data_IF_567566498081
#
_entry.id   IF_567566498081
#
_cell.length_a   1.000
_cell.length_b   1.000
_cell.length_c   1.000
_cell.angle_alpha   90.00
_cell.angle_beta   90.00
_cell.angle_gamma   90.00
#
_symmetry.space_group_name_H-M   'P 1'
#
loop_
_entity.id
_entity.type
_entity.pdbx_description
1 polymer ?
#
# COMPACT_ATOMS: atom_id res chain seq x y z
N UNK A 1 19.53 43.01 -26.38
CA UNK A 1 20.13 42.26 -25.21
C UNK A 1 18.99 42.55 -23.76
N UNK A 2 17.68 43.28 -23.56
CA UNK A 2 17.53 42.97 -22.25
C UNK A 2 16.06 42.33 -22.67
N UNK A 3 15.71 41.85 -23.58
CA UNK A 3 14.35 41.24 -23.42
C UNK A 3 14.41 39.50 -23.03
N UNK A 4 15.74 39.31 -23.15
CA UNK A 4 16.05 37.40 -22.93
C UNK A 4 15.96 37.59 -21.32
N UNK A 5 16.42 37.97 -20.54
CA UNK A 5 16.47 37.89 -19.08
C UNK A 5 14.85 38.12 -18.39
N UNK A 6 14.12 39.07 -19.04
CA UNK A 6 12.97 39.17 -18.26
C UNK A 6 12.20 38.03 -18.28
N UNK A 7 11.90 37.33 -19.55
CA UNK A 7 11.36 35.91 -20.52
C UNK A 7 12.31 34.88 -18.73
N UNK A 8 13.24 34.70 -18.76
CA UNK A 8 13.81 34.20 -17.80
C UNK A 8 13.39 33.91 -16.32
N UNK A 9 13.44 35.20 -15.73
CA UNK A 9 12.60 35.87 -14.73
C UNK A 9 11.31 35.28 -14.47
N UNK A 10 10.94 35.30 -15.91
CA UNK A 10 8.81 35.25 -15.33
C UNK A 10 8.77 33.58 -15.73
N UNK A 11 9.28 32.88 -16.50
CA UNK A 11 9.92 31.54 -16.17
C UNK A 11 10.19 30.92 -15.00
N UNK A 12 10.92 31.26 -14.27
CA UNK A 12 11.84 31.04 -12.95
C UNK A 12 10.57 31.32 -12.21
N UNK A 13 9.57 32.19 -11.88
CA UNK A 13 8.42 32.79 -11.08
C UNK A 13 7.63 32.28 -10.93
N UNK A 14 6.60 31.37 -12.42
CA UNK A 14 5.88 30.91 -12.43
C UNK A 14 6.19 29.15 -12.54
N UNK A 15 7.50 28.72 -12.80
CA UNK A 15 7.89 27.39 -11.89
C UNK A 15 7.89 27.20 -10.59
N UNK A 16 8.28 28.57 -10.07
CA UNK A 16 8.02 28.65 -8.34
C UNK A 16 6.72 28.54 -8.08
N UNK A 17 5.61 29.14 -8.63
CA UNK A 17 4.35 29.33 -8.27
C UNK A 17 3.53 27.83 -8.17
N UNK A 18 3.99 27.66 -9.52
CA UNK A 18 3.72 26.13 -9.64
C UNK A 18 3.86 25.04 -8.58
N UNK A 19 5.41 24.91 -8.40
CA UNK A 19 5.78 24.16 -7.38
C UNK A 19 5.44 24.22 -5.86
N UNK A 20 4.72 25.44 -5.45
CA UNK A 20 4.30 26.00 -4.36
C UNK A 20 3.03 25.58 -4.43
N UNK A 21 2.23 26.11 -5.17
CA UNK A 21 0.69 25.23 -5.31
C UNK A 21 0.85 23.66 -5.35
N UNK A 22 1.71 23.03 -6.09
CA UNK A 22 1.97 21.85 -5.96
C UNK A 22 2.13 21.07 -4.46
N UNK A 23 2.91 22.03 -3.52
CA UNK A 23 3.55 21.78 -2.48
C UNK A 23 2.25 22.03 -1.01
N UNK A 24 0.93 22.58 -1.71
CA UNK A 24 -0.33 22.73 -1.30
C UNK A 24 -1.23 21.62 -1.22
N UNK A 25 -0.78 21.27 -2.46
CA UNK A 25 -2.05 19.76 -2.65
C UNK A 25 -1.75 19.14 -2.16
N UNK A 26 -3.24 18.26 -1.38
CA UNK A 26 -2.91 17.26 -0.59
C UNK A 26 -2.83 16.21 -1.40
N UNK A 27 -1.50 15.12 -1.27
CA UNK A 27 -1.42 14.21 -2.01
C UNK A 27 -1.41 13.09 -1.46
N UNK A 28 -2.28 11.75 -1.39
CA UNK A 28 -2.57 10.59 -1.11
C UNK A 28 -1.57 9.40 -0.92
N UNK A 29 -1.45 8.54 -0.57
CA UNK A 29 -0.89 7.62 -1.44
C UNK A 29 -0.89 6.54 0.03
N UNK A 30 -0.72 4.95 -0.64
CA UNK A 30 -1.29 4.06 0.02
C UNK A 30 -0.05 2.55 -0.22
N UNK A 31 -0.28 2.11 1.03
CA UNK A 31 1.21 0.94 1.18
C UNK A 31 0.96 -0.29 1.29
N UNK A 32 1.11 -1.07 0.68
CA UNK A 32 0.60 -2.67 1.31
C UNK A 32 2.26 -2.93 1.47
N UNK A 33 1.87 -3.94 2.90
CA UNK A 33 3.36 -4.48 3.64
C UNK A 33 3.39 -5.70 3.89
N UNK A 34 4.30 -6.83 3.22
CA UNK A 34 4.63 -7.85 3.05
C UNK A 34 5.67 -8.40 3.79
N UNK A 35 5.63 -9.43 4.26
CA UNK A 35 6.80 -10.60 4.22
C UNK A 35 7.66 -10.51 3.09
N UNK A 36 6.93 -11.15 1.74
CA UNK A 36 7.31 -11.48 0.50
C UNK A 36 8.26 -10.44 -0.02
N UNK A 37 7.70 -8.96 0.22
CA UNK A 37 8.34 -7.92 -0.05
C UNK A 37 9.52 -7.53 0.07
N UNK A 38 10.22 -8.40 1.59
CA UNK A 38 11.71 -8.17 1.88
C UNK A 38 12.83 -9.10 1.56
N UNK A 39 14.07 -8.32 1.46
CA UNK A 39 15.13 -9.23 1.17
C UNK A 39 16.39 -9.57 1.94
N UNK A 40 16.48 -10.89 2.50
CA UNK A 40 15.13 -11.93 2.00
C UNK A 40 14.05 -12.17 2.60
N UNK A 41 13.15 -12.99 1.58
CA UNK A 41 11.87 -13.10 2.42
C UNK A 41 11.47 -13.67 3.72
N UNK A 42 10.19 -12.80 4.28
CA UNK A 42 10.28 -13.22 5.68
C UNK A 42 8.86 -14.00 5.61
N UNK A 43 9.10 -14.97 6.12
CA UNK A 43 7.64 -16.02 5.94
C UNK A 43 6.63 -15.48 7.29
N UNK A 44 6.15 -14.21 7.05
CA UNK A 44 5.31 -13.72 8.26
C UNK A 44 3.98 -14.03 8.27
N UNK A 45 3.77 -14.44 9.41
CA UNK A 45 2.30 -15.07 9.52
C UNK A 45 1.06 -13.76 8.77
N UNK A 46 0.96 -12.69 8.86
CA UNK A 46 0.68 -11.30 8.76
C UNK A 46 1.38 -10.35 7.95
N UNK A 47 0.18 -9.61 7.18
CA UNK A 47 0.69 -8.41 6.65
C UNK A 47 -0.19 -7.22 7.09
N UNK A 48 0.19 -5.52 6.54
CA UNK A 48 -0.64 -4.44 6.67
C UNK A 48 -0.78 -3.57 5.74
N UNK A 49 -1.35 -2.64 5.61
CA UNK A 49 -2.00 -1.61 4.56
C UNK A 49 -1.96 -0.37 5.27
N UNK A 50 -1.99 0.61 4.64
CA UNK A 50 -1.35 2.06 5.01
C UNK A 50 -1.94 3.07 3.90
N UNK A 51 -2.33 4.43 4.92
CA UNK A 51 -2.37 5.53 3.77
C UNK A 51 -1.58 6.80 4.83
N UNK A 52 -0.88 7.10 3.77
CA UNK A 52 -0.11 8.49 3.79
C UNK A 52 -0.61 9.48 3.29
N UNK A 53 -0.11 11.02 4.15
CA UNK A 53 -1.26 12.32 3.34
C UNK A 53 0.30 13.24 3.34
N UNK A 54 0.83 13.59 2.44
CA UNK A 54 1.71 14.36 2.12
C UNK A 54 1.00 15.65 2.47
N UNK A 55 0.95 16.85 3.01
CA UNK A 55 0.56 18.32 3.38
C UNK A 55 1.66 18.72 4.28
N UNK A 56 1.31 20.49 3.97
CA UNK A 56 2.12 21.22 4.25
C UNK A 56 3.71 20.62 4.72
N UNK A 57 3.92 20.28 3.64
CA UNK A 57 5.62 19.75 4.46
C UNK A 57 5.70 18.09 5.35
N UNK A 58 4.82 17.71 5.64
CA UNK A 58 4.45 16.78 6.60
C UNK A 58 4.28 15.37 6.46
N UNK A 59 4.47 14.01 6.11
CA UNK A 59 4.33 13.05 5.85
C UNK A 59 3.37 12.37 6.38
N UNK A 60 1.99 12.53 7.27
CA UNK A 60 1.32 11.92 7.84
C UNK A 60 0.91 10.16 7.25
N UNK A 61 0.88 8.92 8.70
CA UNK A 61 1.11 7.93 8.18
C UNK A 61 -0.24 6.94 9.00
N UNK A 62 -0.71 6.29 8.29
CA UNK A 62 -1.92 5.15 9.42
C UNK A 62 -1.38 3.96 8.73
N UNK A 63 -0.84 2.94 9.68
CA UNK A 63 -0.88 1.57 9.08
C UNK A 63 -1.63 0.30 9.67
N UNK A 64 -3.06 -0.22 9.52
CA UNK A 64 -3.25 -0.90 9.70
C UNK A 64 -2.78 -2.23 9.92
N UNK A 65 -2.42 -3.31 11.04
CA UNK A 65 -1.61 -4.46 10.23
C UNK A 65 -2.80 -5.80 10.97
N UNK A 66 -2.15 -7.11 10.74
CA UNK A 66 -2.90 -8.15 11.51
C UNK A 66 -2.10 -9.41 11.13
N UNK A 67 -2.50 -10.21 12.13
CA UNK A 67 -1.38 -11.14 11.61
C UNK A 67 0.11 -11.28 12.62
N UNK A 68 0.87 -10.44 12.69
CA UNK A 68 1.77 -10.13 13.63
C UNK A 68 1.98 -9.48 14.84
N UNK A 69 3.15 -9.53 15.65
CA UNK A 69 3.57 -8.71 17.31
C UNK A 69 2.80 -7.47 16.63
N UNK A 70 3.13 -6.68 17.71
CA UNK A 70 2.82 -5.21 17.43
C UNK A 70 4.40 -4.42 17.38
N UNK A 71 4.85 -3.80 16.50
CA UNK A 71 5.56 -3.44 15.66
C UNK A 71 6.36 -2.58 16.76
N UNK A 72 7.81 -2.72 16.94
CA UNK A 72 8.51 -1.56 17.84
C UNK A 72 8.93 -0.49 17.00
N UNK A 73 9.57 -0.56 15.38
CA UNK A 73 9.83 0.72 14.76
C UNK A 73 9.22 0.32 13.67
N UNK A 74 9.06 1.87 12.75
CA UNK A 74 8.49 2.00 11.74
C UNK A 74 10.06 2.93 10.95
N UNK A 75 10.38 1.93 9.61
CA UNK A 75 11.24 2.63 8.96
C UNK A 75 11.03 3.26 7.56
N UNK A 76 11.01 4.20 7.13
CA UNK A 76 11.30 4.60 5.59
C UNK A 76 12.74 4.11 5.12
N UNK A 77 13.13 3.61 4.27
CA UNK A 77 13.62 2.74 3.39
C UNK A 77 13.92 3.93 1.92
N UNK A 78 14.72 3.77 1.17
CA UNK A 78 15.15 3.73 -0.15
C UNK A 78 15.06 2.37 -0.96
N UNK A 79 15.11 2.02 -2.13
CA UNK A 79 15.29 0.60 -2.93
C UNK A 79 16.40 0.05 -2.48
N UNK A 80 17.81 0.47 -1.78
CA UNK A 80 18.90 0.72 -2.06
C UNK A 80 19.01 -0.70 -0.32
N UNK A 81 17.72 -0.13 0.49
CA UNK A 81 18.04 -0.61 1.57
C UNK A 81 18.45 0.15 2.72
N UNK A 82 18.44 1.50 2.55
CA UNK A 82 19.57 2.48 3.47
C UNK A 82 18.25 2.91 4.21
N UNK A 83 18.34 3.31 5.48
CA UNK A 83 17.60 4.17 6.61
C UNK A 83 17.03 5.30 6.46
N UNK A 84 16.39 6.03 5.68
CA UNK A 84 16.20 7.23 5.54
C UNK A 84 15.19 7.89 6.78
N UNK A 85 14.58 7.61 7.54
CA UNK A 85 13.98 7.54 8.74
C UNK A 85 13.39 6.69 9.62
N UNK A 86 13.74 6.67 10.94
CA UNK A 86 13.03 5.32 11.90
C UNK A 86 12.33 6.15 12.86
N UNK A 87 11.21 5.48 12.93
CA UNK A 87 10.30 5.74 14.59
C UNK A 87 9.84 4.75 15.07
N UNK A 88 10.51 4.97 16.44
CA UNK A 88 10.52 4.64 17.38
C UNK A 88 8.47 4.40 17.78
N UNK A 89 7.84 2.90 18.23
CA UNK A 89 6.61 3.05 18.26
C UNK A 89 6.68 2.71 19.96
N UNK A 90 5.77 4.11 20.79
CA UNK A 90 5.53 3.63 21.65
C UNK A 90 4.83 2.45 22.37
N UNK A 91 4.96 1.94 23.13
CA UNK A 91 4.69 0.72 24.17
C UNK A 91 2.88 1.51 24.33
N UNK A 92 1.70 0.41 23.84
CA UNK A 92 0.76 0.77 23.49
C UNK A 92 0.21 0.92 25.08
N UNK A 93 -0.87 1.16 25.88
CA UNK A 93 -1.69 1.19 27.50
C UNK A 93 -1.85 -0.36 26.90
N UNK A 94 -2.18 -0.55 28.13
CA UNK A 94 -3.38 -2.07 27.91
C UNK A 94 -4.91 -1.97 27.40
N UNK A 95 -5.46 -0.84 26.79
CA UNK A 95 -6.56 -0.53 26.49
C UNK A 95 -6.50 -0.33 24.76
N UNK A 96 -5.23 0.14 24.63
CA UNK A 96 -5.23 0.51 23.26
C UNK A 96 -4.37 -0.46 22.20
N UNK A 97 -4.70 -2.05 22.53
CA UNK A 97 -3.90 -3.11 21.66
C UNK A 97 -4.65 -3.18 20.22
N UNK A 98 -4.97 -1.81 19.80
CA UNK A 98 -5.15 -2.20 18.11
C UNK A 98 -4.44 -2.02 17.40
N UNK A 99 -4.68 -2.87 16.54
CA UNK A 99 -3.96 -3.54 15.42
C UNK A 99 -3.51 -2.49 14.32
N UNK A 100 -2.85 -1.28 14.76
CA UNK A 100 -2.74 0.28 14.42
C UNK A 100 -1.74 1.10 14.75
N UNK A 101 -1.20 2.22 13.96
CA UNK A 101 0.03 2.34 13.83
C UNK A 101 -0.32 3.74 13.39
N UNK A 102 -0.12 5.03 14.31
CA UNK A 102 0.04 6.17 13.35
C UNK A 102 1.02 7.32 13.49
N UNK A 103 1.66 7.92 12.50
CA UNK A 103 2.74 8.85 13.28
C UNK A 103 2.92 10.16 11.92
N UNK A 104 3.50 10.66 12.34
CA UNK A 104 4.14 12.02 10.98
C UNK A 104 5.90 11.79 10.96
N UNK A 105 5.95 12.34 9.74
CA UNK A 105 7.26 12.52 9.19
C UNK A 105 7.29 13.49 8.98
N UNK A 106 7.79 14.64 10.02
CA UNK A 106 7.53 16.04 9.85
C UNK A 106 9.26 16.28 8.97
N UNK A 107 8.36 18.04 8.35
CA UNK A 107 9.98 18.41 7.67
C UNK A 107 10.24 17.95 6.52
N UNK A 108 9.58 16.94 6.18
CA UNK A 108 10.25 16.01 4.48
C UNK A 108 10.96 16.12 3.89
N UNK A 109 12.07 15.52 4.07
CA UNK A 109 13.12 16.84 3.00
C UNK A 109 12.89 16.85 1.15
N UNK A 110 13.51 17.78 0.97
CA UNK A 110 13.28 17.70 -0.87
C UNK A 110 13.32 16.48 -1.32
N UNK A 111 14.60 15.95 -1.23
CA UNK A 111 15.21 14.34 -1.74
C UNK A 111 13.98 13.43 -1.61
N UNK A 112 13.58 13.69 -0.47
CA UNK A 112 12.78 11.90 0.01
C UNK A 112 11.56 12.37 -0.57
N UNK A 113 10.72 13.72 -0.85
CA UNK A 113 9.86 14.02 -1.29
C UNK A 113 9.74 13.52 -3.14
N UNK A 114 11.10 13.71 -3.66
CA UNK A 114 10.99 13.10 -5.04
C UNK A 114 11.30 11.64 -5.08
N UNK A 115 11.53 10.44 -4.09
CA UNK A 115 11.32 9.38 -3.64
C UNK A 115 9.80 9.09 -3.88
N UNK A 116 9.16 9.78 -2.95
CA UNK A 116 7.55 9.33 -2.47
C UNK A 116 6.92 10.06 -4.22
N UNK A 117 6.93 10.83 -4.94
CA UNK A 117 6.58 11.19 -5.87
C UNK A 117 6.91 9.94 -7.34
N UNK A 118 8.27 9.08 -7.25
CA UNK A 118 8.75 8.26 -7.97
C UNK A 118 7.97 7.03 -7.76
N UNK A 119 7.41 6.50 -6.49
CA UNK A 119 6.92 5.87 -5.58
C UNK A 119 8.41 4.74 -5.46
N UNK A 120 9.36 5.35 -5.17
CA UNK A 120 10.52 4.90 -4.52
C UNK A 120 10.91 4.79 -3.28
N UNK A 121 10.32 5.23 -2.39
CA UNK A 121 10.09 5.02 -1.17
C UNK A 121 9.44 4.15 -0.19
N UNK A 122 10.19 3.11 0.38
CA UNK A 122 9.29 2.39 1.04
C UNK A 122 9.34 2.53 2.39
N UNK A 123 8.33 1.07 2.99
CA UNK A 123 7.97 1.40 4.42
C UNK A 123 8.18 -0.15 4.69
N UNK A 124 8.97 -0.10 5.83
CA UNK A 124 9.14 -1.30 6.96
C UNK A 124 8.55 -0.90 8.11
N UNK A 125 8.26 -2.66 8.33
CA UNK A 125 8.02 -2.51 10.05
C UNK A 125 8.82 -3.09 10.52
N UNK A 126 9.28 -3.31 11.85
CA UNK A 126 9.99 -3.65 12.31
C UNK A 126 9.37 -5.14 14.19
N UNK A 127 10.00 -5.73 14.28
CA UNK A 127 9.46 -6.52 15.90
C UNK A 127 10.64 -6.97 16.29
N UNK A 128 10.29 -7.14 17.89
CA UNK A 128 11.16 -7.95 18.99
C UNK A 128 12.67 -9.15 17.84
N UNK A 129 11.63 -9.65 17.35
CA UNK A 129 11.84 -10.93 16.77
C UNK A 129 12.54 -10.28 15.18
N UNK A 130 12.44 -9.55 14.75
CA UNK A 130 12.65 -9.39 13.34
C UNK A 130 12.79 -7.85 13.44
N UNK A 131 14.17 -7.48 13.88
CA UNK A 131 14.78 -6.25 14.30
C UNK A 131 15.50 -5.56 12.77
N UNK A 132 15.42 -6.25 11.70
CA UNK A 132 15.55 -5.50 10.19
C UNK A 132 14.62 -5.09 9.22
N UNK A 133 13.46 -6.24 10.15
CA UNK A 133 11.83 -5.88 9.42
C UNK A 133 11.05 -7.34 9.30
N UNK A 134 9.70 -7.18 9.65
CA UNK A 134 8.94 -8.62 9.48
C UNK A 134 8.06 -7.94 7.85
N UNK A 135 7.66 -7.23 8.00
CA UNK A 135 6.56 -6.78 6.88
C UNK A 135 7.34 -5.65 5.97
N UNK A 136 7.06 -5.50 4.88
CA UNK A 136 7.55 -4.01 4.32
C UNK A 136 6.81 -3.84 2.77
N UNK A 137 7.08 -2.97 2.37
CA UNK A 137 6.30 -2.28 1.08
C UNK A 137 6.35 -1.11 0.45
N UNK A 138 6.01 -1.30 -0.86
CA UNK A 138 6.28 0.69 -1.63
C UNK A 138 5.27 1.46 -1.13
N UNK A 139 5.40 2.48 -1.16
CA UNK A 139 4.55 3.60 -0.85
C UNK A 139 4.62 4.28 -2.44
N UNK A 140 3.34 3.97 -2.78
CA UNK A 140 2.81 4.51 -4.35
C UNK A 140 1.03 5.10 -4.03
N UNK A 141 1.23 6.20 -5.30
CA UNK A 141 0.41 7.12 -5.01
C UNK A 141 -0.89 6.48 -4.58
N UNK A 142 -1.82 7.37 -3.99
CA UNK A 142 -3.44 6.45 -3.94
C UNK A 142 -3.99 6.73 -5.28
N UNK A 143 -4.56 6.42 -6.10
CA UNK A 143 -5.18 6.33 -7.82
C UNK A 143 -6.51 6.03 -6.87
N UNK A 144 -7.30 7.19 -6.53
CA UNK A 144 -8.87 6.51 -5.87
C UNK A 144 -9.88 7.14 -7.20
N UNK A 145 -10.54 6.40 -7.84
CA UNK A 145 -11.81 6.53 -8.32
C UNK A 145 -12.46 7.51 -8.10
N UNK A 146 -13.20 7.38 -6.68
CA UNK A 146 -14.26 8.11 -5.96
C UNK A 146 -13.78 7.51 -4.77
N UNK A 147 -14.28 8.05 -3.65
CA UNK A 147 -14.30 8.39 -2.35
C UNK A 147 -14.52 6.39 -1.90
N UNK A 148 -13.71 6.13 -1.02
CA UNK A 148 -13.25 4.83 -0.76
C UNK A 148 -14.25 4.48 -0.06
N UNK A 149 -15.65 3.60 -0.02
CA UNK A 149 -16.78 3.22 0.71
C UNK A 149 -15.88 2.26 1.99
N UNK A 150 -15.24 1.34 1.34
CA UNK A 150 -14.74 0.32 2.28
C UNK A 150 -13.01 -0.33 1.83
N UNK A 151 -12.84 -0.28 3.17
CA UNK A 151 -11.14 -1.19 2.68
C UNK A 151 -10.97 -2.84 3.59
N UNK A 152 -10.09 -3.17 3.10
CA UNK A 152 -9.58 -4.43 3.49
C UNK A 152 -8.41 -5.35 3.34
N UNK A 153 -8.18 -5.81 4.62
CA UNK A 153 -6.67 -6.35 4.48
C UNK A 153 -7.40 -7.72 4.16
N UNK A 154 -6.61 -7.94 3.50
CA UNK A 154 -6.40 -9.69 2.77
C UNK A 154 -5.66 -10.68 3.32
N UNK A 155 -5.84 -11.53 3.82
CA UNK A 155 -4.32 -12.41 4.56
C UNK A 155 -4.95 -13.63 3.74
N UNK A 156 -4.11 -14.47 3.44
CA UNK A 156 -3.97 -15.86 2.89
C UNK A 156 -5.14 -16.82 3.97
N UNK A 157 -5.83 -17.29 2.84
CA UNK A 157 -6.33 -18.41 3.97
C UNK A 157 -5.64 -19.69 5.10
N UNK A 158 -5.37 -19.38 6.18
CA UNK A 158 -4.59 -20.38 7.46
C UNK A 158 -5.33 -21.74 6.91
N UNK A 159 -6.33 -22.11 6.49
CA UNK A 159 -6.36 -23.65 5.81
C UNK A 159 -6.00 -23.83 4.42
N UNK A 160 -5.05 -23.19 3.73
CA UNK A 160 -4.65 -23.51 2.69
C UNK A 160 -3.25 -23.79 2.90
N UNK A 161 -3.14 -24.69 2.55
CA UNK A 161 -2.30 -26.07 2.40
C UNK A 161 -0.96 -25.74 1.65
N UNK A 162 -0.75 -24.49 1.43
CA UNK A 162 0.56 -23.95 0.51
C UNK A 162 1.44 -23.35 1.30
N UNK A 163 2.30 -23.50 2.10
CA UNK A 163 3.20 -22.69 2.58
C UNK A 163 4.19 -21.75 1.81
N UNK A 164 4.23 -22.17 0.43
CA UNK A 164 4.88 -21.35 -0.17
C UNK A 164 4.23 -19.95 -0.11
N UNK A 165 2.88 -19.75 -0.03
CA UNK A 165 2.26 -18.38 0.23
C UNK A 165 1.95 -17.46 1.58
N UNK A 166 3.60 -18.12 2.48
CA UNK A 166 3.41 -17.37 4.01
C UNK A 166 4.10 -16.27 3.68
N UNK A 167 4.30 -15.15 4.28
CA UNK A 167 5.18 -13.89 4.30
C UNK A 167 3.79 -13.04 3.11
N UNK A 168 2.89 -13.38 2.62
CA UNK A 168 1.96 -12.87 1.06
C UNK A 168 0.68 -11.96 1.90
N UNK A 169 0.03 -11.63 1.27
CA UNK A 169 -0.95 -10.58 1.49
C UNK A 169 -1.13 -9.75 0.07
N UNK A 170 -2.64 -9.33 0.81
CA UNK A 170 -3.39 -8.34 -0.48
C UNK A 170 -3.84 -7.43 0.35
N UNK A 171 -4.66 -6.13 -0.13
CA UNK A 171 -5.70 -5.23 0.39
C UNK A 171 -6.50 -5.32 -0.87
N UNK A 172 -7.94 -4.87 -0.27
CA UNK A 172 -9.14 -4.72 -1.20
C UNK A 172 -9.48 -2.98 -1.05
N UNK A 173 -9.89 -2.24 -1.93
CA UNK A 173 -10.40 -0.78 -1.47
C UNK A 173 -11.84 -0.46 -2.81
N UNK A 174 -12.90 -0.55 -2.11
CA UNK A 174 -14.32 -0.63 -2.75
C UNK A 174 -14.62 0.72 -2.84
N UNK A 175 -14.97 1.39 -3.82
CA UNK A 175 -15.55 2.43 -4.51
C UNK A 175 -16.64 2.58 -4.93
N UNK A 176 -17.72 3.38 -4.45
CA UNK A 176 -19.12 2.85 -5.32
C UNK A 176 -19.27 4.19 -6.36
N UNK A 177 -19.83 3.90 -7.59
CA UNK A 177 -20.21 4.79 -8.54
C UNK A 177 -21.94 4.42 -8.83
N UNK A 178 -22.48 5.76 -9.30
CA UNK A 178 -23.83 5.78 -9.79
C UNK A 178 -23.55 4.40 -10.94
N UNK A 179 -24.92 3.35 -10.45
CA UNK A 179 -24.85 2.01 -10.52
C UNK A 179 -23.70 1.04 -10.92
N UNK A 180 -22.78 1.12 -10.12
CA UNK A 180 -21.34 0.13 -10.58
C UNK A 180 -20.30 0.13 -8.77
N UNK A 181 -19.90 -1.13 -8.89
CA UNK A 181 -18.90 -1.12 -7.80
C UNK A 181 -17.57 -1.29 -8.87
N UNK A 182 -16.51 -0.31 -8.02
CA UNK A 182 -15.45 -0.82 -8.08
C UNK A 182 -14.74 -1.15 -7.47
N UNK A 183 -13.82 -2.35 -7.49
CA UNK A 183 -12.78 -2.93 -6.66
C UNK A 183 -11.51 -2.98 -7.36
N UNK A 184 -10.84 -2.56 -6.37
CA UNK A 184 -9.23 -2.41 -6.34
C UNK A 184 -8.61 -3.40 -5.79
N UNK A 185 -7.59 -4.39 -6.24
CA UNK A 185 -6.99 -5.16 -5.71
C UNK A 185 -5.43 -5.38 -5.58
N UNK A 186 -4.78 -5.39 -4.46
CA UNK A 186 -3.54 -4.83 -4.22
C UNK A 186 -3.06 -6.47 -4.04
N UNK A 187 -1.99 -7.02 -4.18
CA UNK A 187 -1.39 -8.16 -3.94
C UNK A 187 0.22 -8.42 -3.92
N UNK A 188 1.02 -8.95 -2.95
CA UNK A 188 1.53 -9.67 -3.24
C UNK A 188 2.61 -10.84 -2.70
N UNK A 189 2.66 -11.49 -3.92
CA UNK A 189 2.93 -13.01 -3.03
C UNK A 189 2.01 -14.07 -3.05
N UNK A 190 0.91 -13.50 -3.83
CA UNK A 190 -0.11 -14.72 -3.97
C UNK A 190 0.34 -16.32 -5.19
N UNK A 191 0.83 -15.83 -5.74
CA UNK A 191 1.54 -16.85 -6.82
C UNK A 191 2.59 -17.48 -6.47
N UNK A 192 2.54 -18.65 -6.26
CA UNK A 192 3.46 -19.88 -6.10
C UNK A 192 4.01 -20.54 -7.59
N UNK A 193 5.51 -21.22 -7.39
CA UNK A 193 5.93 -21.66 -8.70
C UNK A 193 5.12 -22.57 -9.05
N UNK A 194 3.76 -23.58 -8.15
CA UNK A 194 3.21 -24.62 -9.01
C UNK A 194 2.10 -23.50 -10.08
N UNK A 195 1.69 -22.53 -9.74
CA UNK A 195 0.54 -21.93 -10.28
C UNK A 195 0.70 -21.78 -11.86
N UNK A 196 -0.05 -22.04 -12.71
CA UNK A 196 -0.07 -21.79 -14.34
C UNK A 196 0.69 -20.39 -14.86
N UNK A 197 1.31 -20.31 -15.53
CA UNK A 197 2.08 -19.09 -15.89
C UNK A 197 0.53 -17.53 -15.81
N UNK A 198 -0.69 -18.49 -16.22
CA UNK A 198 -2.26 -17.58 -16.45
C UNK A 198 -3.20 -18.38 -14.96
N UNK A 199 -3.11 -17.23 -14.39
CA UNK A 199 -3.80 -18.25 -13.27
C UNK A 199 -4.99 -16.41 -12.92
N UNK A 200 -6.36 -17.60 -12.87
CA UNK A 200 -7.66 -16.87 -13.07
C UNK A 200 -7.75 -16.18 -11.58
N UNK A 201 -7.77 -15.08 -11.47
CA UNK A 201 -8.49 -14.35 -10.15
C UNK A 201 -9.76 -14.14 -10.44
N UNK A 202 -10.85 -14.46 -9.19
CA UNK A 202 -12.17 -14.21 -9.56
C UNK A 202 -12.45 -13.86 -8.42
N UNK A 203 -12.99 -12.39 -8.79
CA UNK A 203 -13.95 -11.40 -7.98
C UNK A 203 -14.89 -11.51 -7.64
N UNK A 204 -15.97 -11.75 -6.47
CA UNK A 204 -17.20 -12.16 -6.41
C UNK A 204 -18.14 -11.20 -5.44
N UNK A 205 -19.26 -10.65 -5.40
CA UNK A 205 -20.22 -10.09 -4.75
C UNK A 205 -20.83 -11.00 -3.83
N UNK A 206 -20.80 -11.46 -2.69
CA UNK A 206 -21.99 -12.37 -2.40
C UNK A 206 -22.72 -11.88 -1.08
N UNK A 207 -24.38 -12.09 -1.35
CA UNK A 207 -25.13 -11.13 -1.03
C UNK A 207 -25.57 -13.00 0.26
N UNK A 208 -25.41 -12.37 1.77
CA UNK A 208 -25.76 -13.48 2.76
C UNK A 208 -27.03 -13.45 3.19
N UNK A 209 -27.96 -14.34 2.56
CA UNK A 209 -29.68 -14.79 3.03
C UNK A 209 -29.25 -14.63 4.59
N UNK A 210 -30.83 -14.72 4.62
CA UNK A 210 -31.54 -14.71 6.45
C UNK A 210 -31.09 -16.29 7.21
N UNK A 211 -31.36 -17.06 6.03
CA UNK A 211 -30.67 -19.17 6.58
C UNK A 211 -29.11 -18.50 6.52
N UNK A 212 -28.35 -17.88 6.47
CA UNK A 212 -26.84 -17.80 5.88
C UNK A 212 -26.23 -18.35 4.71
N UNK A 213 -27.50 -18.50 4.04
CA UNK A 213 -26.76 -19.26 2.54
C UNK A 213 -25.91 -17.88 1.60
N UNK A 214 -24.85 -18.27 0.85
CA UNK A 214 -24.41 -17.19 0.68
C UNK A 214 -24.59 -16.83 -0.79
N UNK A 215 -25.60 -15.96 -1.39
CA UNK A 215 -26.10 -15.93 -3.42
C UNK A 215 -24.82 -15.65 -3.97
N UNK A 216 -24.17 -15.57 -4.75
CA UNK A 216 -23.51 -14.69 -5.95
C UNK A 216 -24.29 -13.51 -6.94
N UNK A 217 -24.70 -12.56 -6.12
CA UNK A 217 -24.86 -11.19 -7.00
C UNK A 217 -24.87 -11.16 -7.86
N UNK A 218 -22.88 -10.83 -8.15
CA UNK A 218 -22.46 -10.82 -9.70
C UNK A 218 -20.85 -11.58 -9.10
N UNK A 219 -20.54 -12.09 -10.47
CA UNK A 219 -18.71 -12.28 -10.86
C UNK A 219 -18.05 -11.82 -11.76
N UNK A 220 -16.98 -11.29 -11.42
CA UNK A 220 -15.46 -11.30 -12.84
C UNK A 220 -14.27 -12.11 -12.66
N UNK A 221 -14.46 -12.38 -13.73
CA UNK A 221 -12.73 -13.44 -13.60
C UNK A 221 -11.70 -12.56 -14.85
N UNK A 222 -10.56 -12.16 -13.61
CA UNK A 222 -9.80 -11.79 -14.87
C UNK A 222 -8.49 -12.71 -14.82
N UNK A 223 -7.79 -13.42 -15.93
CA UNK A 223 -6.48 -13.75 -16.39
C UNK A 223 -5.40 -12.82 -15.97
N UNK A 224 -4.62 -13.29 -14.71
CA UNK A 224 -3.44 -12.39 -14.54
C UNK A 224 -2.38 -13.36 -15.08
N UNK A 225 -1.59 -12.78 -15.46
CA UNK A 225 -0.03 -13.61 -16.12
C UNK A 225 0.56 -13.09 -15.08
N UNK A 226 1.27 -14.15 -14.54
CA UNK A 226 2.15 -14.55 -13.48
C UNK A 226 3.07 -13.83 -13.44
N UNK A 227 3.74 -12.72 -12.67
CA UNK A 227 4.79 -11.96 -12.87
C UNK A 227 5.54 -12.82 -12.31
N UNK A 228 6.77 -12.51 -13.08
CA UNK A 228 8.26 -13.35 -12.13
C UNK A 228 8.44 -13.39 -10.98
N UNK A 229 8.65 -14.91 -10.05
CA UNK A 229 9.09 -14.53 -8.75
C UNK A 229 9.95 -13.76 -8.29
N UNK A 230 10.66 -13.74 -8.79
CA UNK A 230 12.03 -12.61 -8.70
C UNK A 230 11.32 -11.11 -8.52
N UNK A 231 10.23 -10.62 -9.69
CA UNK A 231 9.54 -9.25 -9.87
C UNK A 231 9.16 -9.21 -7.81
N UNK A 232 9.72 -7.75 -7.48
CA UNK A 232 8.56 -7.24 -6.56
C UNK A 232 7.69 -6.54 -6.61
N UNK A 233 6.95 -7.19 -7.80
CA UNK A 233 5.68 -6.89 -8.60
C UNK A 233 4.24 -7.20 -7.16
N UNK A 234 4.27 -6.09 -6.47
CA UNK A 234 2.82 -5.45 -6.30
C UNK A 234 2.43 -5.43 -6.95
N UNK A 235 0.80 -6.03 -7.47
CA UNK A 235 0.36 -5.62 -8.61
C UNK A 235 -1.15 -4.91 -8.10
N UNK A 236 -1.26 -3.89 -8.83
CA UNK A 236 -3.12 -3.66 -8.36
C UNK A 236 -3.59 -3.59 -9.59
N UNK A 237 -4.84 -4.14 -9.28
CA UNK A 237 -5.73 -4.67 -10.44
C UNK A 237 -7.40 -3.97 -9.63
N UNK A 238 -8.10 -3.29 -11.13
CA UNK A 238 -9.20 -3.33 -10.94
C UNK A 238 -10.26 -3.57 -11.15
N UNK A 239 -11.10 -4.22 -11.33
CA UNK A 239 -12.52 -4.50 -11.05
C UNK A 239 -13.58 -4.06 -11.57
N UNK A 240 -14.75 -3.82 -12.83
CA UNK A 240 -15.66 -3.68 -12.40
C UNK A 240 -16.79 -4.60 -12.07
N UNK A 241 -17.86 -4.48 -11.19
CA UNK A 241 -18.83 -5.49 -10.37
C UNK A 241 -20.05 -4.55 -11.27
N UNK A 242 -20.73 -5.08 -12.34
CA UNK A 242 -22.12 -4.29 -12.39
C UNK A 242 -23.55 -5.06 -11.77
N UNK A 243 -24.41 -3.80 -11.17
CA UNK A 243 -25.49 -4.16 -10.33
C UNK A 243 -26.58 -4.37 -11.34
#
# INVERSE_FOLDING_TARGET
>A
MFADYADLEEDIATRKLESEDEEKILKEFTVLLTGKFLVPPVSAPGAASGYLVYTKRDLHYTIHYRGIPRPLTIRFTNEEGDILEEHEIPPAPHHSQGAKVCGVWRKLPKVYRKLLQKDKLLFVLSTADYPDGIIGGRVMKHDAINTEAYGALLLPDPRSLAPDVMGSGGMASIFLVIDSIHVSLGFNGIFTSRDARDAPLVVSLLYRESDGALQTVTETSITLAKAHPVSLSYQIIRVLLEI
#
